data_IF_894127529200
#
_entry.id   IF_894127529200
#
_cell.length_a   1.000
_cell.length_b   1.000
_cell.length_c   1.000
_cell.angle_alpha   90.00
_cell.angle_beta   90.00
_cell.angle_gamma   90.00
#
_symmetry.space_group_name_H-M   'P 1'
#
loop_
_entity.id
_entity.type
_entity.pdbx_description
1 polymer ?
#
# COMPACT_ATOMS: atom_id res chain seq x y z
N UNK A 1 -23.28 -1.55 40.88
CA UNK A 1 -23.45 -0.69 39.15
C UNK A 1 -21.83 -1.01 38.44
N UNK A 2 -20.34 -0.76 39.10
CA UNK A 2 -18.87 -0.85 38.54
C UNK A 2 -18.98 -2.16 38.16
N UNK A 3 -19.81 -3.11 38.72
CA UNK A 3 -19.06 -4.64 37.85
C UNK A 3 -19.62 -5.36 36.88
N UNK A 4 -21.05 -4.65 36.59
CA UNK A 4 -21.69 -4.92 35.04
C UNK A 4 -20.87 -4.07 34.30
N UNK A 5 -20.23 -2.58 34.63
CA UNK A 5 -19.98 -2.08 33.20
C UNK A 5 -18.27 -2.71 33.41
N UNK A 6 -17.58 -3.14 34.04
CA UNK A 6 -16.33 -3.98 33.26
C UNK A 6 -17.04 -5.45 32.73
N UNK A 7 -17.66 -5.99 33.05
CA UNK A 7 -18.23 -6.61 32.09
C UNK A 7 -18.47 -6.59 30.87
N UNK A 8 -19.08 -5.66 30.79
CA UNK A 8 -19.74 -5.40 29.10
C UNK A 8 -18.19 -4.90 28.27
N UNK A 9 -17.70 -3.92 28.87
CA UNK A 9 -16.40 -3.64 27.87
C UNK A 9 -15.66 -5.07 28.14
N UNK A 10 -15.30 -6.00 28.54
CA UNK A 10 -14.70 -7.04 28.57
C UNK A 10 -15.44 -8.10 27.77
N UNK A 11 -16.79 -7.68 27.84
CA UNK A 11 -17.41 -8.73 26.17
C UNK A 11 -17.35 -7.83 24.88
N UNK A 12 -16.97 -6.81 25.22
CA UNK A 12 -17.05 -5.90 23.77
C UNK A 12 -15.20 -6.09 23.02
N UNK A 13 -14.51 -6.16 23.98
CA UNK A 13 -12.95 -6.31 23.45
C UNK A 13 -12.99 -7.71 23.17
N UNK A 14 -13.87 -8.85 23.86
CA UNK A 14 -13.71 -9.90 23.24
C UNK A 14 -14.05 -10.20 21.82
N UNK A 15 -15.60 -9.74 22.09
CA UNK A 15 -16.22 -9.43 19.91
C UNK A 15 -15.13 -8.85 19.46
N UNK A 16 -14.39 -7.83 19.88
CA UNK A 16 -13.53 -7.49 18.69
C UNK A 16 -12.57 -7.69 17.84
N UNK A 17 -11.74 -8.44 19.36
CA UNK A 17 -10.63 -9.50 19.26
C UNK A 17 -11.18 -10.59 18.31
N UNK A 18 -12.31 -11.47 18.60
CA UNK A 18 -12.74 -12.50 17.97
C UNK A 18 -13.16 -11.84 16.05
N UNK A 19 -14.11 -10.84 16.18
CA UNK A 19 -14.02 -10.12 14.75
C UNK A 19 -12.33 -10.25 14.32
N UNK A 20 -11.96 -9.52 14.91
CA UNK A 20 -10.32 -9.02 13.97
C UNK A 20 -9.62 -10.48 13.99
N UNK A 21 -9.49 -11.40 14.60
CA UNK A 21 -8.87 -12.86 14.67
C UNK A 21 -9.48 -13.45 13.29
N UNK A 22 -11.35 -13.89 12.98
CA UNK A 22 -12.22 -13.70 12.65
C UNK A 22 -11.59 -13.50 10.91
N UNK A 23 -11.71 -12.01 10.60
CA UNK A 23 -10.80 -11.37 9.73
C UNK A 23 -9.32 -11.78 9.12
N UNK A 24 -9.16 -11.86 10.06
CA UNK A 24 -7.25 -12.00 9.57
C UNK A 24 -7.13 -13.51 9.09
N UNK A 25 -7.97 -14.26 9.76
CA UNK A 25 -7.95 -16.03 9.28
C UNK A 25 -8.81 -16.01 7.90
N UNK A 26 -9.47 -15.08 7.77
CA UNK A 26 -10.60 -14.97 6.16
C UNK A 26 -9.30 -14.73 4.71
N UNK A 27 -8.39 -13.88 5.33
CA UNK A 27 -7.89 -12.95 4.39
C UNK A 27 -6.63 -13.85 4.30
N UNK A 28 -5.88 -14.64 4.89
CA UNK A 28 -4.76 -15.26 5.02
C UNK A 28 -5.69 -16.88 3.92
N UNK A 29 -6.62 -17.64 4.69
CA UNK A 29 -7.40 -18.00 3.71
C UNK A 29 -7.56 -18.13 2.47
N UNK A 30 -7.74 -16.60 2.02
CA UNK A 30 -8.46 -16.63 0.39
C UNK A 30 -7.01 -16.63 -0.44
N UNK A 31 -5.85 -16.08 -0.20
CA UNK A 31 -5.01 -16.13 -1.24
C UNK A 31 -3.91 -17.94 -1.02
N UNK A 32 -3.92 -18.07 -0.34
CA UNK A 32 -3.46 -19.87 0.08
C UNK A 32 -4.86 -20.68 -0.57
N UNK A 33 -5.84 -20.50 -0.38
CA UNK A 33 -6.53 -21.18 -1.49
C UNK A 33 -7.32 -21.16 -2.62
N UNK A 34 -6.86 -19.50 -2.99
CA UNK A 34 -6.72 -19.54 -4.82
C UNK A 34 -5.95 -19.20 -5.55
N UNK A 35 -4.72 -19.14 -4.78
CA UNK A 35 -3.30 -19.31 -5.75
C UNK A 35 -2.34 -20.30 -5.28
N UNK A 36 -1.67 -20.77 -6.42
CA UNK A 36 -0.88 -21.59 -6.28
C UNK A 36 0.41 -20.76 -5.73
N UNK A 37 0.64 -20.41 -4.81
CA UNK A 37 1.65 -19.69 -4.38
C UNK A 37 2.56 -19.42 -4.76
N UNK A 38 3.83 -20.45 -4.94
CA UNK A 38 4.62 -21.58 -5.84
C UNK A 38 4.53 -20.70 -7.01
N UNK A 39 3.78 -20.83 -8.10
CA UNK A 39 3.63 -19.94 -9.19
C UNK A 39 3.61 -18.51 -9.25
N UNK A 40 2.76 -17.97 -8.38
CA UNK A 40 2.46 -16.72 -8.68
C UNK A 40 4.19 -16.19 -8.12
N UNK A 41 4.46 -16.69 -6.87
CA UNK A 41 6.55 -16.32 -6.69
C UNK A 41 7.17 -16.60 -7.85
N UNK A 42 7.13 -17.58 -8.50
CA UNK A 42 7.82 -17.83 -9.96
C UNK A 42 7.65 -16.85 -11.29
N UNK A 43 6.12 -16.27 -11.35
CA UNK A 43 5.93 -15.73 -12.21
C UNK A 43 6.44 -14.49 -11.74
N UNK A 44 6.12 -14.14 -10.98
CA UNK A 44 6.33 -12.66 -10.29
C UNK A 44 8.50 -12.50 -10.39
N UNK A 45 9.02 -13.17 -9.99
CA UNK A 45 9.98 -13.45 -10.49
C UNK A 45 10.50 -13.11 -12.19
N UNK A 46 9.66 -13.99 -12.61
CA UNK A 46 10.18 -13.86 -14.17
C UNK A 46 9.31 -12.72 -14.71
N UNK A 47 8.16 -12.14 -14.49
CA UNK A 47 7.60 -10.75 -14.60
C UNK A 47 8.49 -10.00 -14.35
N UNK A 48 9.83 -9.36 -13.44
CA UNK A 48 10.22 -8.76 -13.14
C UNK A 48 11.70 -8.58 -13.37
N UNK A 49 12.29 -9.59 -13.88
CA UNK A 49 13.40 -10.21 -14.43
C UNK A 49 13.45 -9.57 -15.81
N UNK A 50 12.14 -9.90 -16.68
CA UNK A 50 12.02 -10.23 -17.72
C UNK A 50 11.77 -8.42 -17.92
N UNK A 51 11.00 -7.58 -16.96
CA UNK A 51 11.12 -5.89 -17.09
C UNK A 51 11.90 -5.37 -17.21
N UNK A 52 13.24 -6.01 -16.35
CA UNK A 52 14.87 -5.56 -16.05
C UNK A 52 16.01 -6.11 -17.19
N UNK A 53 15.39 -6.84 -17.86
CA UNK A 53 16.27 -7.42 -19.36
C UNK A 53 16.48 -6.11 -20.29
N UNK A 54 15.64 -5.54 -20.24
CA UNK A 54 15.74 -4.19 -20.95
C UNK A 54 15.31 -2.79 -20.27
N UNK A 55 15.35 -2.43 -18.99
CA UNK A 55 14.89 -1.18 -18.05
C UNK A 55 15.33 -1.31 -17.15
N UNK A 56 16.35 -0.25 -16.72
CA UNK A 56 17.39 -0.01 -15.76
C UNK A 56 16.17 0.76 -14.93
N UNK A 57 15.26 1.46 -15.22
CA UNK A 57 14.12 2.12 -14.28
C UNK A 57 13.70 1.33 -13.59
N UNK A 58 13.57 1.81 -11.95
CA UNK A 58 12.68 0.95 -11.30
C UNK A 58 11.11 0.95 -11.57
N UNK A 59 10.37 -0.19 -11.46
CA UNK A 59 8.78 -0.59 -11.41
C UNK A 59 8.56 0.28 -10.23
N UNK A 60 7.70 1.38 -10.78
CA UNK A 60 6.74 2.00 -9.92
C UNK A 60 5.23 2.32 -11.11
N UNK A 61 4.42 2.97 -10.45
CA UNK A 61 2.82 3.33 -10.76
C UNK A 61 2.71 2.16 -11.49
N UNK A 62 2.44 2.62 -13.12
CA UNK A 62 1.76 2.23 -14.09
C UNK A 62 2.44 0.86 -14.47
N UNK A 63 3.44 0.93 -14.58
CA UNK A 63 4.21 -0.44 -15.09
C UNK A 63 4.14 -1.65 -13.70
N UNK A 64 4.24 -1.00 -12.42
CA UNK A 64 3.33 -2.16 -12.07
C UNK A 64 1.71 -3.08 -11.71
N UNK A 65 1.14 -1.39 -12.24
CA UNK A 65 -0.56 -2.02 -12.82
C UNK A 65 0.04 -3.17 -13.59
N UNK A 66 0.54 -3.09 -14.78
CA UNK A 66 0.42 -3.73 -15.74
C UNK A 66 1.13 -5.29 -15.15
N UNK A 67 1.77 -4.90 -14.61
CA UNK A 67 2.75 -6.51 -14.03
C UNK A 67 2.09 -7.13 -13.33
N UNK A 68 1.24 -6.34 -12.13
CA UNK A 68 0.18 -7.25 -11.24
C UNK A 68 -0.84 -7.78 -11.45
N UNK A 69 -1.63 -7.31 -13.23
CA UNK A 69 -2.31 -7.67 -13.86
C UNK A 69 -2.54 -9.10 -14.35
N UNK A 70 -0.91 -8.84 -15.47
CA UNK A 70 -0.32 -10.01 -15.66
C UNK A 70 0.03 -10.75 -15.08
N UNK A 71 0.40 -10.99 -13.71
CA UNK A 71 0.79 -12.24 -12.43
C UNK A 71 -1.03 -12.75 -12.38
N UNK A 72 -1.94 -11.91 -11.94
CA UNK A 72 -3.07 -12.83 -11.57
C UNK A 72 -3.39 -13.09 -12.80
N UNK A 73 -3.21 -13.14 -13.86
CA UNK A 73 -3.91 -13.82 -15.25
C UNK A 73 -3.40 -14.97 -15.48
N UNK A 74 -1.55 -14.56 -15.08
CA UNK A 74 -0.59 -15.67 -15.43
C UNK A 74 -1.27 -17.12 -13.84
N UNK A 75 -1.62 -16.86 -13.02
CA UNK A 75 -2.37 -17.73 -11.79
C UNK A 75 -3.47 -18.21 -12.09
N UNK A 76 -4.62 -17.80 -13.15
CA UNK A 76 -6.04 -18.17 -13.19
C UNK A 76 -6.82 -17.01 -12.49
N UNK A 77 -5.98 -16.53 -12.08
CA UNK A 77 -6.94 -14.94 -11.34
C UNK A 77 -7.37 -14.25 -12.39
N UNK A 78 -8.89 -14.41 -13.12
CA UNK A 78 -9.77 -13.11 -13.79
C UNK A 78 -9.38 -11.89 -13.64
N UNK A 79 -8.79 -10.91 -14.30
CA UNK A 79 -8.61 -9.68 -14.46
C UNK A 79 -9.68 -9.46 -15.05
N UNK A 80 -10.53 -8.35 -14.39
CA UNK A 80 -12.29 -8.00 -15.16
C UNK A 80 -11.92 -6.70 -15.82
N UNK A 81 -11.05 -5.68 -15.36
CA UNK A 81 -10.78 -4.34 -15.69
C UNK A 81 -9.49 -3.98 -15.01
N UNK A 82 -8.88 -2.74 -15.21
CA UNK A 82 -7.85 -2.06 -15.08
C UNK A 82 -7.88 -0.77 -15.79
N UNK A 83 -7.15 0.64 -14.85
CA UNK A 83 -7.51 1.59 -15.06
C UNK A 83 -6.73 2.47 -15.88
N UNK A 84 -5.47 1.54 -16.14
CA UNK A 84 -4.89 2.12 -17.33
C UNK A 84 -3.94 3.36 -16.86
N UNK A 85 -3.50 3.04 -16.15
CA UNK A 85 -2.58 3.93 -14.95
C UNK A 85 -3.84 6.18 -14.91
N UNK A 86 -4.73 5.58 -15.28
CA UNK A 86 -5.77 6.62 -14.79
C UNK A 86 -5.61 7.12 -13.52
N UNK A 87 -5.53 8.46 -13.32
CA UNK A 87 -5.29 9.40 -11.71
C UNK A 87 -6.74 9.35 -11.18
N UNK A 88 -7.59 8.49 -11.22
CA UNK A 88 -9.05 8.03 -10.25
C UNK A 88 -8.63 7.69 -9.18
N UNK A 89 -8.75 8.28 -7.99
CA UNK A 89 -8.72 7.81 -6.69
C UNK A 89 -9.26 6.55 -6.52
N UNK A 90 -8.58 5.34 -6.34
CA UNK A 90 -9.81 3.90 -5.43
C UNK A 90 -8.81 2.73 -6.00
N UNK A 91 -9.56 1.88 -6.70
CA UNK A 91 -9.22 0.57 -7.16
C UNK A 91 -8.36 1.05 -9.00
N UNK A 92 -7.15 0.36 -8.52
CA UNK A 92 -6.81 0.15 -10.00
C UNK A 92 -6.85 -1.23 -11.10
N UNK A 93 -7.04 -2.21 -10.57
CA UNK A 93 -7.44 -3.83 -10.84
C UNK A 93 -8.77 -4.01 -9.97
N UNK A 94 -9.41 -4.41 -10.98
CA UNK A 94 -11.03 -5.49 -10.33
C UNK A 94 -10.59 -6.50 -11.03
N UNK A 95 -9.96 -7.66 -10.19
CA UNK A 95 -10.23 -9.30 -10.15
C UNK A 95 -10.84 -10.35 -9.68
N UNK A 96 -10.96 -11.28 -9.91
CA UNK A 96 -11.62 -12.58 -9.35
C UNK A 96 -11.63 -12.49 -7.47
N UNK A 97 -10.26 -12.07 -7.13
CA UNK A 97 -10.08 -11.46 -6.18
C UNK A 97 -10.57 -10.44 -5.18
N UNK A 98 -10.97 -9.97 -5.98
CA UNK A 98 -11.89 -8.58 -5.34
C UNK A 98 -10.79 -7.03 -5.89
N UNK A 99 -11.20 -5.85 -5.56
CA UNK A 99 -10.83 -4.48 -5.74
C UNK A 99 -9.17 -4.26 -5.27
N UNK A 100 -7.96 -4.19 -6.41
CA UNK A 100 -6.60 -3.88 -5.92
C UNK A 100 -6.51 -2.08 -6.07
N UNK A 101 -5.69 -1.60 -5.14
CA UNK A 101 -5.08 -0.57 -5.50
C UNK A 101 -3.49 -0.37 -5.37
N UNK A 102 -2.91 -0.42 -6.47
CA UNK A 102 -1.41 -0.75 -6.89
C UNK A 102 -0.49 0.63 -6.21
N UNK A 103 0.40 0.19 -5.79
CA UNK A 103 1.22 1.74 -4.75
C UNK A 103 2.68 1.04 -5.15
N UNK A 104 3.30 1.94 -5.21
CA UNK A 104 5.05 1.80 -5.40
C UNK A 104 5.59 2.58 -4.05
N UNK A 105 6.84 2.05 -3.07
CA UNK A 105 7.30 2.82 -2.64
C UNK A 105 8.74 2.35 -2.46
N UNK A 106 9.71 2.86 -1.74
CA UNK A 106 11.08 2.65 -1.45
C UNK A 106 11.20 2.20 -0.30
N UNK A 107 11.96 1.84 0.13
CA UNK A 107 12.65 1.25 1.82
C UNK A 107 12.94 2.60 2.05
N UNK A 108 12.77 2.72 3.37
CA UNK A 108 14.08 3.31 4.11
C UNK A 108 14.34 3.04 5.62
N UNK A 109 15.17 3.26 6.24
CA UNK A 109 15.61 2.93 7.77
C UNK A 109 16.44 1.73 7.41
N UNK A 110 16.65 1.46 6.36
CA UNK A 110 17.40 -0.09 6.10
C UNK A 110 16.03 -1.19 6.38
N UNK A 111 15.37 -1.00 5.67
CA UNK A 111 13.85 -1.75 5.06
C UNK A 111 13.67 -2.11 6.14
N UNK A 112 13.32 -1.25 7.47
CA UNK A 112 12.44 -1.25 8.67
C UNK A 112 11.03 0.47 8.47
N UNK A 113 11.06 0.32 7.63
CA UNK A 113 9.91 1.41 7.03
C UNK A 113 9.74 1.58 5.68
N UNK A 114 8.43 1.94 5.10
CA UNK A 114 8.28 2.46 3.49
C UNK A 114 7.21 3.80 4.01
N UNK A 115 7.17 4.74 3.26
CA UNK A 115 6.45 6.05 3.01
C UNK A 115 5.32 5.34 1.76
N UNK A 116 4.44 5.69 1.36
CA UNK A 116 3.17 5.28 0.91
C UNK A 116 2.09 6.54 0.53
N UNK A 117 2.09 7.01 -0.36
CA UNK A 117 1.25 8.23 -0.70
C UNK A 117 -0.27 7.44 -1.01
N UNK A 118 -1.28 8.31 -0.76
CA UNK A 118 -2.58 8.00 -1.28
C UNK A 118 -3.05 8.86 -1.64
N UNK A 119 -4.73 9.00 -0.98
CA UNK A 119 -5.52 9.85 -1.02
C UNK A 119 -5.28 11.26 -1.28
N UNK A 120 -5.56 12.30 -1.98
CA UNK A 120 -5.49 13.72 -2.14
C UNK A 120 -6.74 14.30 -1.63
N UNK A 121 -6.34 15.29 -0.97
CA UNK A 121 -7.71 15.47 0.19
C UNK A 121 -7.76 17.08 0.33
N UNK A 122 -7.77 18.02 -0.54
CA UNK A 122 -7.48 18.99 -0.75
C UNK A 122 -9.26 20.20 -0.81
N UNK A 123 -10.07 18.92 -1.43
CA UNK A 123 -11.31 18.85 -0.93
C UNK A 123 -11.97 19.46 0.55
N UNK A 124 -11.71 18.47 1.17
CA UNK A 124 -11.95 18.42 2.77
C UNK A 124 -10.95 19.16 3.87
N UNK A 125 -9.62 19.25 3.27
CA UNK A 125 -8.61 19.97 4.19
C UNK A 125 -7.57 20.41 3.23
N UNK A 126 -6.99 21.60 3.63
CA UNK A 126 -6.57 22.77 2.89
C UNK A 126 -5.35 23.97 3.80
N UNK A 127 -4.81 24.84 3.07
CA UNK A 127 -4.14 25.61 4.68
C UNK A 127 -5.33 26.78 4.53
N UNK A 128 -6.68 26.88 4.17
CA UNK A 128 -7.41 28.23 3.96
C UNK A 128 -8.45 26.91 5.24
N UNK A 129 -8.81 25.85 4.89
CA UNK A 129 -9.98 25.24 5.55
C UNK A 129 -8.99 24.00 5.94
N UNK A 130 -9.02 24.00 7.22
CA UNK A 130 -8.06 22.91 7.91
C UNK A 130 -8.70 21.29 7.94
N UNK A 131 -10.24 21.38 8.13
CA UNK A 131 -11.17 20.21 7.90
C UNK A 131 -11.12 19.80 9.59
N UNK A 132 -11.78 18.70 9.54
CA UNK A 132 -11.85 18.21 11.11
C UNK A 132 -11.70 16.55 10.65
N UNK A 133 -10.52 15.82 11.64
CA UNK A 133 -10.48 13.97 11.51
C UNK A 133 -11.69 13.62 10.63
N UNK A 134 -13.10 13.98 11.46
CA UNK A 134 -14.30 13.18 11.07
C UNK A 134 -14.42 13.23 9.53
N UNK A 135 -14.48 14.72 8.46
CA UNK A 135 -14.59 14.80 7.30
C UNK A 135 -13.67 13.89 6.34
N UNK A 136 -12.23 14.17 7.51
CA UNK A 136 -11.10 13.59 6.34
C UNK A 136 -11.35 12.17 6.13
N UNK A 137 -11.52 11.50 7.62
CA UNK A 137 -11.88 9.74 7.61
C UNK A 137 -13.25 9.60 6.50
N UNK A 138 -14.34 10.29 6.19
CA UNK A 138 -15.57 10.14 5.77
C UNK A 138 -14.99 10.38 4.10
N UNK A 139 -14.59 11.83 3.72
CA UNK A 139 -13.62 11.49 2.55
C UNK A 139 -12.92 10.10 2.28
N UNK A 140 -11.92 9.87 2.82
CA UNK A 140 -11.30 8.57 2.59
C UNK A 140 -12.35 7.27 2.01
N UNK A 141 -13.23 6.95 3.59
CA UNK A 141 -13.86 5.95 3.09
C UNK A 141 -14.87 5.61 1.90
N UNK A 142 -15.31 7.07 1.93
CA UNK A 142 -15.87 7.54 0.62
C UNK A 142 -15.59 6.65 -0.96
N UNK A 143 -14.03 7.17 -0.59
CA UNK A 143 -13.77 6.84 -1.80
C UNK A 143 -12.68 5.48 -2.05
N UNK A 144 -13.01 4.73 -0.60
CA UNK A 144 -12.17 3.44 -0.90
C UNK A 144 -13.10 2.04 -1.87
N UNK A 145 -13.07 2.19 -2.69
CA UNK A 145 -13.92 1.37 -3.38
C UNK A 145 -13.09 -0.59 -3.98
N UNK A 146 -11.74 -0.39 -3.15
CA UNK A 146 -10.78 -1.67 -3.41
C UNK A 146 -10.67 -2.71 -2.01
N UNK A 147 -10.60 -3.68 -2.49
CA UNK A 147 -10.16 -4.73 -1.41
C UNK A 147 -8.81 -4.79 -0.49
N UNK A 148 -7.74 -4.66 -1.49
CA UNK A 148 -6.39 -4.46 -1.04
C UNK A 148 -5.54 -3.39 -1.96
N UNK A 149 -4.69 -3.27 -0.72
CA UNK A 149 -3.49 -2.32 -1.87
C UNK A 149 -2.75 -3.68 -1.59
N UNK A 150 -2.03 -3.64 -2.74
CA UNK A 150 -0.46 -3.81 -3.52
C UNK A 150 0.48 -3.37 -3.99
N UNK A 151 1.47 -3.62 -3.18
CA UNK A 151 2.69 -2.71 -2.90
C UNK A 151 3.87 -3.29 -3.61
N UNK A 152 4.29 -2.75 -4.89
CA UNK A 152 5.35 -3.18 -4.64
C UNK A 152 6.92 -2.49 -4.09
N UNK A 153 7.54 -2.74 -3.54
CA UNK A 153 8.57 -2.04 -2.20
C UNK A 153 9.78 -2.51 -2.98
N UNK A 154 10.59 -1.65 -3.28
CA UNK A 154 11.83 -1.77 -3.38
C UNK A 154 12.90 -0.96 -2.68
N UNK A 155 14.04 -1.96 -2.91
CA UNK A 155 15.33 -1.79 -2.23
C UNK A 155 16.90 -1.46 -3.33
N UNK A 156 17.09 -0.31 -3.26
CA UNK A 156 18.13 -0.22 -4.29
C UNK A 156 19.51 0.38 -3.36
N UNK A 157 19.71 -0.13 -2.15
CA UNK A 157 20.76 -0.12 -1.42
C UNK A 157 21.37 -1.46 -1.81
N UNK A 158 20.60 -3.03 -2.04
CA UNK A 158 21.24 -4.02 -2.44
C UNK A 158 22.62 -4.18 -3.00
N UNK A 159 23.22 -3.36 -3.55
CA UNK A 159 24.82 -3.23 -4.21
C UNK A 159 24.21 -2.67 -4.98
N UNK A 160 25.29 -1.29 -5.58
CA UNK A 160 25.09 -0.15 -6.44
C UNK A 160 24.39 -1.03 -7.60
N UNK A 161 24.32 -1.94 -7.88
CA UNK A 161 24.15 -2.98 -9.47
C UNK A 161 22.35 -3.64 -9.76
N UNK A 162 22.14 -3.57 -8.22
CA UNK A 162 20.72 -4.54 -7.76
C UNK A 162 19.60 -3.88 -7.54
N UNK A 163 18.34 -4.27 -7.69
CA UNK A 163 17.02 -3.85 -6.71
C UNK A 163 17.15 -4.66 -6.29
N UNK A 164 16.24 -4.98 -5.19
CA UNK A 164 15.34 -5.62 -4.34
C UNK A 164 13.98 -5.58 -4.73
N UNK A 165 13.23 -6.61 -4.89
CA UNK A 165 11.87 -6.22 -4.72
C UNK A 165 11.03 -6.79 -3.69
N UNK A 166 9.71 -6.37 -2.76
CA UNK A 166 8.90 -7.31 -2.42
C UNK A 166 7.81 -6.26 -2.69
N UNK A 167 6.58 -7.63 -3.15
CA UNK A 167 5.40 -7.93 -3.34
C UNK A 167 4.42 -8.10 -2.09
N UNK A 168 3.83 -6.86 -1.25
CA UNK A 168 3.14 -6.95 -0.23
C UNK A 168 1.53 -7.16 -0.83
N UNK A 169 0.92 -7.73 0.02
CA UNK A 169 -1.19 -7.44 -0.53
C UNK A 169 -1.25 -7.84 0.86
N UNK A 170 -1.95 -6.61 0.96
CA UNK A 170 -2.40 -6.05 2.20
C UNK A 170 -3.70 -5.56 2.28
N UNK A 171 -4.70 -6.05 2.63
CA UNK A 171 -6.28 -6.07 3.05
C UNK A 171 -6.37 -4.41 3.07
N UNK A 172 -7.15 -3.84 2.50
CA UNK A 172 -7.71 -2.28 2.61
C UNK A 172 -7.85 -2.15 3.94
N UNK A 173 -8.24 -2.88 5.11
CA UNK A 173 -9.21 -2.50 6.03
C UNK A 173 -8.24 -3.35 7.45
N UNK A 174 -6.97 -3.60 6.84
CA UNK A 174 -5.81 -3.72 8.13
C UNK A 174 -5.79 -2.54 8.42
N UNK A 175 -5.65 -2.45 9.94
CA UNK A 175 -4.96 -1.53 11.15
C UNK A 175 -4.10 -1.14 11.09
N UNK A 176 -3.41 -1.12 10.15
CA UNK A 176 -1.93 -0.11 9.84
C UNK A 176 -2.77 0.99 8.57
N UNK A 177 -3.48 0.23 7.55
CA UNK A 177 -4.15 0.92 6.65
C UNK A 177 -5.65 1.70 7.00
N UNK A 178 -5.80 1.38 8.20
CA UNK A 178 -7.55 2.23 8.20
C UNK A 178 -7.09 3.62 9.05
N UNK A 179 -7.34 4.72 8.43
CA UNK A 179 -7.44 5.98 9.34
C UNK A 179 -8.06 6.33 10.26
N UNK A 180 -8.65 5.37 10.67
CA UNK A 180 -10.01 5.54 11.16
C UNK A 180 -10.03 4.97 13.00
N UNK A 181 -8.31 3.70 12.63
CA UNK A 181 -7.74 3.08 13.38
C UNK A 181 -6.82 4.39 14.68
N UNK A 182 -6.63 5.76 14.12
CA UNK A 182 -5.86 6.55 14.51
C UNK A 182 -6.66 7.48 14.93
N UNK A 183 -5.93 8.32 16.15
CA UNK A 183 -6.23 9.87 16.62
C UNK A 183 -5.56 10.79 15.84
N UNK A 184 -6.32 11.72 15.31
CA UNK A 184 -5.60 12.62 14.38
C UNK A 184 -5.45 13.98 15.18
N UNK A 185 -3.85 14.24 15.15
CA UNK A 185 -3.59 16.09 15.64
C UNK A 185 -3.74 17.01 14.97
N UNK A 186 -3.58 18.14 15.15
CA UNK A 186 -3.28 19.03 14.15
C UNK A 186 -1.72 19.68 14.03
N UNK A 187 -0.61 19.41 13.04
CA UNK A 187 0.64 19.78 12.77
C UNK A 187 0.26 21.33 13.25
N UNK A 188 1.47 21.91 14.07
CA UNK A 188 1.93 23.07 14.06
C UNK A 188 3.29 23.61 13.88
N UNK A 189 2.92 24.64 12.85
CA UNK A 189 4.66 25.27 12.53
C UNK A 189 5.00 25.60 13.47
N UNK A 190 6.23 25.44 13.52
CA UNK A 190 7.19 25.83 14.67
C UNK A 190 8.09 26.94 14.24
N UNK A 191 8.36 27.38 12.86
CA UNK A 191 8.99 28.36 12.62
C UNK A 191 8.72 29.25 11.17
N UNK A 192 9.37 30.34 11.03
CA UNK A 192 8.84 31.23 10.02
C UNK A 192 7.50 31.70 9.75
N UNK A 193 6.89 32.09 8.52
CA UNK A 193 5.83 32.22 7.74
C UNK A 193 4.76 31.45 8.63
N UNK A 194 4.64 30.34 8.98
CA UNK A 194 3.76 29.20 9.77
C UNK A 194 3.87 29.26 10.59
N UNK A 195 4.51 29.43 11.52
CA UNK A 195 4.30 29.74 12.80
C UNK A 195 3.29 30.09 13.94
N UNK A 196 3.14 28.79 14.90
CA UNK A 196 1.58 29.16 15.48
C UNK A 196 0.43 28.59 14.42
N UNK A 197 0.78 28.57 13.17
CA UNK A 197 -0.87 27.89 12.07
C UNK A 197 -0.13 26.55 11.65
N UNK A 198 -2.11 25.65 12.21
CA UNK A 198 -1.82 24.49 11.87
C UNK A 198 -1.48 24.51 9.99
N UNK A 199 -0.55 23.56 9.66
CA UNK A 199 0.30 22.95 8.53
C UNK A 199 -0.06 21.94 7.96
N UNK A 200 -0.81 20.72 8.70
CA UNK A 200 -1.46 19.63 8.38
C UNK A 200 -2.01 18.90 9.70
N UNK A 201 -2.60 17.50 9.43
CA UNK A 201 -2.72 17.06 10.23
C UNK A 201 -1.38 16.02 10.12
N UNK A 202 -1.49 14.95 11.15
CA UNK A 202 -0.90 13.92 11.81
C UNK A 202 -1.72 12.78 12.92
N UNK A 203 -1.16 11.73 13.02
CA UNK A 203 -1.72 10.79 14.05
C UNK A 203 -0.54 10.75 14.89
N UNK A 204 -1.61 9.55 15.96
CA UNK A 204 -0.66 9.00 16.87
C UNK A 204 0.28 8.19 15.90
N UNK A 205 1.16 7.23 16.73
CA UNK A 205 1.75 5.81 15.89
C UNK A 205 0.78 4.26 16.64
N UNK A 206 0.85 3.46 15.54
CA UNK A 206 0.42 2.09 16.09
C UNK A 206 1.15 1.10 15.20
N UNK A 207 1.92 0.20 16.27
CA UNK A 207 2.60 -0.71 15.78
C UNK A 207 3.97 -0.22 14.74
N UNK A 208 4.33 1.18 15.33
CA UNK A 208 5.65 1.84 14.42
C UNK A 208 5.07 2.63 13.33
N UNK A 209 3.57 2.01 12.48
CA UNK A 209 2.86 3.40 11.76
C UNK A 209 2.58 4.32 11.90
N UNK A 210 1.92 5.25 11.12
CA UNK A 210 1.36 6.36 11.33
C UNK A 210 1.04 7.21 9.71
N UNK A 211 -0.02 7.98 10.16
CA UNK A 211 -0.46 8.74 8.71
C UNK A 211 -0.18 10.52 8.92
N UNK A 212 0.10 11.07 7.95
CA UNK A 212 -0.06 12.52 7.75
C UNK A 212 -0.23 13.04 6.67
N UNK A 213 -0.97 14.41 6.84
CA UNK A 213 -1.50 15.08 5.70
C UNK A 213 -0.95 16.35 5.80
N UNK A 214 0.05 16.96 5.45
CA UNK A 214 0.99 18.21 5.01
C UNK A 214 -0.14 19.24 3.65
N UNK A 215 -0.39 20.31 4.38
CA UNK A 215 -1.40 21.48 3.93
C UNK A 215 -0.43 22.18 2.96
N UNK A 216 -0.12 21.60 1.38
CA UNK A 216 0.36 21.87 0.35
C UNK A 216 -0.90 21.69 -0.96
N UNK A 217 -0.24 21.26 -2.35
CA UNK A 217 -0.69 21.71 -3.17
C UNK A 217 -2.15 20.51 -3.56
N UNK A 218 -1.59 19.08 -3.16
CA UNK A 218 -2.47 17.82 -3.30
C UNK A 218 -2.82 17.33 -2.13
N UNK A 219 -2.61 18.25 -0.80
CA UNK A 219 -2.94 17.66 0.67
C UNK A 219 -3.29 16.24 0.43
N UNK A 220 -2.30 15.65 0.28
CA UNK A 220 -2.21 14.58 0.10
C UNK A 220 -2.09 13.28 1.43
N UNK A 221 -2.47 12.61 2.14
CA UNK A 221 -2.40 11.09 2.61
C UNK A 221 -1.49 11.02 2.27
N UNK A 222 -0.28 11.11 3.26
CA UNK A 222 1.01 9.73 3.63
C UNK A 222 0.71 8.82 4.52
N UNK A 223 0.80 7.80 4.43
CA UNK A 223 1.11 6.70 4.95
C UNK A 223 2.76 6.39 5.75
N UNK A 224 3.07 6.22 7.00
CA UNK A 224 4.31 6.05 7.05
C UNK A 224 4.35 4.04 7.77
N UNK A 225 4.75 3.30 7.06
CA UNK A 225 4.25 1.83 7.42
C UNK A 225 5.45 1.33 8.02
N UNK A 226 5.40 0.80 9.08
CA UNK A 226 6.82 -0.07 9.69
C UNK A 226 6.76 -1.09 9.46
N UNK A 227 7.81 -1.91 8.93
CA UNK A 227 7.88 -3.14 8.55
C UNK A 227 8.14 -4.55 9.33
N UNK A 228 7.11 -4.16 10.36
CA UNK A 228 7.40 -5.29 11.74
C UNK A 228 7.28 -6.78 10.76
N UNK A 229 6.95 -7.48 11.99
CA UNK A 229 6.91 -9.29 11.78
C UNK A 229 5.43 -9.37 10.64
N UNK A 230 4.35 -8.36 11.96
CA UNK A 230 3.02 -8.29 11.82
C UNK A 230 3.00 -7.68 10.52
N UNK A 231 3.53 -7.13 9.15
CA UNK A 231 3.42 -6.67 8.23
C UNK A 231 4.36 -7.11 6.88
N UNK A 232 5.25 -8.28 7.54
CA UNK A 232 6.05 -8.79 6.85
C UNK A 232 5.45 -10.10 6.40
N UNK A 233 4.24 -10.52 7.16
CA UNK A 233 3.14 -11.56 6.49
C UNK A 233 2.51 -11.26 5.23
N UNK A 234 2.39 -10.23 5.37
CA UNK A 234 2.12 -9.87 3.65
C UNK A 234 2.70 -10.03 2.31
N UNK A 235 4.02 -9.97 2.80
CA UNK A 235 5.23 -10.21 1.84
C UNK A 235 4.54 -11.61 0.99
N UNK A 236 4.35 -11.35 -0.16
CA UNK A 236 3.77 -12.73 -0.95
C UNK A 236 4.51 -12.90 -2.22
N UNK A 237 5.64 -12.68 -2.81
CA UNK A 237 6.42 -12.44 -3.29
C UNK A 237 7.72 -11.86 -3.42
N UNK A 238 9.07 -12.21 -3.42
CA UNK A 238 10.38 -11.20 -3.29
C UNK A 238 11.34 -11.89 -4.45
N UNK A 239 12.06 -11.02 -4.84
CA UNK A 239 13.37 -10.79 -6.39
C UNK A 239 13.91 -10.01 -6.06
N UNK A 240 15.12 -10.54 -6.79
CA UNK A 240 16.73 -8.94 -6.63
C UNK A 240 16.90 -9.35 -8.20
N UNK A 241 17.09 -8.46 -8.99
CA UNK A 241 17.61 -8.17 -10.08
C UNK A 241 18.56 -7.00 -10.34
N UNK A 242 19.07 -7.65 -11.62
CA UNK A 242 20.29 -6.19 -11.96
C UNK A 242 19.23 -5.60 -12.16
N UNK A 243 20.14 -4.01 -12.15
CA UNK A 243 19.65 -2.43 -12.85
C UNK A 243 20.21 -2.12 -14.05
N UNK A 244 20.87 -2.99 -14.60
CA UNK A 244 22.06 -2.80 -15.79
C UNK A 244 20.82 -3.73 -17.02
N UNK A 245 20.29 -3.54 -17.70
CA UNK A 245 19.62 -4.13 -19.19
C UNK A 245 20.69 -4.89 -19.67
N UNK A 246 20.36 -5.77 -19.78
CA UNK A 246 20.66 -6.74 -20.97
C UNK A 246 20.98 -6.67 -22.41
N UNK A 247 19.77 -6.03 -22.42
CA UNK A 247 19.31 -5.71 -24.01
C UNK A 247 18.66 -4.55 -24.13
N UNK A 248 18.85 -4.03 -25.66
CA UNK A 248 17.80 -2.78 -25.84
C UNK A 248 16.81 -3.55 -26.80
N UNK A 249 15.82 -2.74 -27.20
CA UNK A 249 14.45 -2.69 -27.48
C UNK A 249 15.30 -3.50 -29.30
N UNK A 250 16.34 -2.97 -30.14
CA UNK A 250 16.67 -3.85 -31.24
C UNK A 250 17.09 -5.32 -30.69
N UNK A 251 17.55 -5.22 -30.45
CA UNK A 251 18.22 -6.27 -29.65
C UNK A 251 17.82 -7.47 -29.40
N UNK A 252 16.34 -7.18 -28.96
CA UNK A 252 15.12 -7.99 -28.42
C UNK A 252 14.32 -8.46 -30.11
N UNK A 253 14.42 -7.69 -30.49
CA UNK A 253 13.38 -7.86 -31.70
C UNK A 253 14.39 -8.81 -32.77
N UNK A 254 15.65 -8.55 -33.09
CA UNK A 254 16.45 -9.13 -33.73
C UNK A 254 17.00 -10.41 -33.03
N UNK A 255 16.38 -11.23 -31.87
CA UNK A 255 16.35 -12.37 -31.11
C UNK A 255 15.36 -13.20 -31.19
N UNK A 256 13.86 -12.59 -30.94
CA UNK A 256 12.48 -13.14 -31.33
C UNK A 256 12.12 -13.09 -32.85
N UNK A 257 12.19 -12.02 -33.06
CA UNK A 257 11.54 -11.89 -34.67
C UNK A 257 12.31 -13.54 -35.79
#
# INVERSE_FOLDING_TARGET
MDYIKKKLILLSIVMLIQILLGVQTIIKMNIDKFCNKKLLEENFKKCVKGYHLINSSPIIEKIWEDINANLFTSVGIDVLSKSNGSHAPGMDIQCALGGISNKSGKYSNEKKSIDISSYRLTTVCNAKNCGSPEEIIKEINSRKNFDYYSFIIRDENCDNEQICYDWLLIPSNYLVLDPSSYTWEPMIGKRGKNKDVQTGWTTNEINGCKMAITFSMSSQLWMHINMSEEVKKFIIATTVVSNKPLYNYIQIVDKLA
#
